data_IF_330173298355
#
_entry.id   IF_330173298355
#
_cell.length_a   1.000
_cell.length_b   1.000
_cell.length_c   1.000
_cell.angle_alpha   90.00
_cell.angle_beta   90.00
_cell.angle_gamma   90.00
#
_symmetry.space_group_name_H-M   'P 1'
#
loop_
_entity.id
_entity.type
_entity.pdbx_description
1 polymer ?
#
# COMPACT_ATOMS: atom_id res chain seq x y z
N UNK A 1 5.37 24.11 -12.89
CA UNK A 1 6.51 25.71 -12.29
C UNK A 1 7.22 25.02 -10.93
N UNK A 2 8.33 25.92 -11.41
CA UNK A 2 9.80 25.60 -10.44
C UNK A 2 9.43 26.06 -9.14
N UNK A 3 8.61 27.33 -9.08
CA UNK A 3 8.47 28.33 -7.28
C UNK A 3 7.90 27.61 -6.86
N UNK A 4 6.52 26.67 -7.02
CA UNK A 4 5.76 25.74 -6.68
C UNK A 4 6.78 24.63 -5.82
N UNK A 5 7.42 23.95 -7.03
CA UNK A 5 8.39 22.92 -6.11
C UNK A 5 9.49 23.43 -5.15
N UNK A 6 9.78 24.82 -4.84
CA UNK A 6 11.09 25.12 -4.47
C UNK A 6 10.27 25.51 -2.97
N UNK A 7 9.48 26.40 -2.92
CA UNK A 7 8.41 26.77 -2.49
C UNK A 7 7.94 25.74 -1.50
N UNK A 8 7.71 24.28 -1.69
CA UNK A 8 7.25 23.23 -0.80
C UNK A 8 8.51 22.67 -0.71
N UNK A 9 9.49 22.39 -1.62
CA UNK A 9 10.71 22.26 -0.78
C UNK A 9 10.97 22.93 0.45
N UNK A 10 11.44 23.88 0.45
CA UNK A 10 11.48 24.95 1.37
C UNK A 10 10.74 24.88 2.90
N UNK A 11 9.48 24.86 2.40
CA UNK A 11 8.61 24.22 3.64
C UNK A 11 8.17 22.91 4.08
N UNK A 12 8.46 21.98 3.53
CA UNK A 12 8.95 20.52 3.60
C UNK A 12 10.53 20.00 4.52
N UNK A 13 11.59 21.06 4.21
CA UNK A 13 12.81 20.87 3.94
C UNK A 13 12.67 20.36 6.36
N UNK A 14 12.21 20.87 6.69
CA UNK A 14 12.18 20.86 8.81
C UNK A 14 11.72 19.30 8.85
N UNK A 15 10.84 19.18 8.26
CA UNK A 15 9.85 17.59 8.03
C UNK A 15 10.01 16.30 7.99
N UNK A 16 10.78 16.51 6.65
CA UNK A 16 11.15 15.39 5.70
C UNK A 16 12.62 14.84 5.83
N UNK A 17 13.58 13.94 6.17
CA UNK A 17 14.39 13.43 6.06
C UNK A 17 15.26 14.19 4.59
N UNK A 18 14.34 13.39 3.89
CA UNK A 18 14.94 13.54 2.20
C UNK A 18 14.26 13.86 1.35
N UNK A 19 14.38 14.68 0.37
CA UNK A 19 13.02 14.81 -0.65
C UNK A 19 13.38 15.34 -1.69
N UNK A 20 12.83 14.52 -2.90
CA UNK A 20 13.14 14.31 -4.04
C UNK A 20 12.00 15.36 -4.98
N UNK A 21 13.06 15.89 -6.13
CA UNK A 21 11.88 16.13 -6.75
C UNK A 21 12.00 15.66 -8.59
N UNK A 22 11.09 15.68 -8.98
CA UNK A 22 10.70 15.27 -10.32
C UNK A 22 10.45 16.28 -11.19
N UNK A 23 10.89 16.62 -12.38
CA UNK A 23 9.72 18.26 -13.14
C UNK A 23 9.23 16.88 -14.30
N UNK A 24 9.35 15.76 -14.32
CA UNK A 24 8.45 14.80 -15.89
C UNK A 24 8.63 13.54 -15.10
N UNK A 25 7.73 12.88 -15.74
CA UNK A 25 7.09 11.54 -14.94
C UNK A 25 8.08 9.89 -15.93
N UNK A 26 8.78 10.72 -15.95
CA UNK A 26 9.95 9.50 -16.65
C UNK A 26 10.86 9.16 -15.63
N UNK A 27 10.79 9.99 -14.87
CA UNK A 27 11.80 9.92 -13.35
C UNK A 27 10.72 9.07 -12.37
N UNK A 28 9.72 8.88 -12.47
CA UNK A 28 8.74 8.43 -11.42
C UNK A 28 9.34 6.71 -11.12
N UNK A 29 9.49 5.90 -12.30
CA UNK A 29 10.09 4.38 -12.26
C UNK A 29 11.25 4.72 -11.15
N UNK A 30 12.37 5.67 -11.78
CA UNK A 30 13.49 5.34 -10.93
C UNK A 30 13.64 5.89 -9.67
N UNK A 31 12.85 7.20 -9.21
CA UNK A 31 12.55 7.49 -7.67
C UNK A 31 11.41 6.01 -6.73
N UNK A 32 10.78 5.88 -7.60
CA UNK A 32 9.83 4.25 -6.84
C UNK A 32 10.78 3.27 -6.43
N UNK A 33 11.75 2.88 -7.48
CA UNK A 33 12.80 1.76 -6.88
C UNK A 33 14.20 2.07 -6.35
N UNK A 34 14.65 3.22 -6.25
CA UNK A 34 16.20 3.43 -5.69
C UNK A 34 15.84 3.96 -4.40
N UNK A 35 14.37 5.18 -4.56
CA UNK A 35 14.40 6.42 -3.38
C UNK A 35 13.10 5.72 -2.20
N UNK A 36 12.62 4.84 -2.85
CA UNK A 36 11.29 4.55 -2.13
C UNK A 36 10.30 5.29 -1.19
N UNK A 37 10.28 6.43 -1.72
CA UNK A 37 9.22 7.12 -0.92
C UNK A 37 8.13 6.81 0.02
N UNK A 38 7.92 7.32 1.27
CA UNK A 38 6.86 7.37 1.86
C UNK A 38 5.99 7.88 1.11
N UNK A 39 5.70 8.96 1.34
CA UNK A 39 4.72 9.85 0.49
C UNK A 39 5.20 10.51 -0.85
N UNK A 40 4.15 10.61 -1.64
CA UNK A 40 4.34 11.13 -3.19
C UNK A 40 3.34 12.13 -3.34
N UNK A 41 4.07 13.81 -3.35
CA UNK A 41 2.97 14.50 -4.05
C UNK A 41 3.01 14.80 -4.80
N UNK A 42 2.21 14.41 -5.84
CA UNK A 42 1.68 14.64 -7.74
C UNK A 42 1.22 15.77 -7.90
N UNK A 43 1.46 16.68 -9.07
CA UNK A 43 1.20 17.50 -9.52
C UNK A 43 -0.30 17.46 -10.48
N UNK A 44 -1.54 17.43 -10.27
CA UNK A 44 -2.22 16.90 -11.12
C UNK A 44 -2.20 18.03 -12.87
N UNK A 45 -1.19 18.77 -13.01
CA UNK A 45 -0.85 19.50 -13.98
C UNK A 45 0.73 19.67 -14.15
N UNK A 46 1.54 18.59 -15.05
CA UNK A 46 2.47 18.29 -15.14
C UNK A 46 2.93 19.39 -16.35
N UNK A 47 2.13 19.52 -17.39
CA UNK A 47 2.79 19.26 -18.78
C UNK A 47 1.34 21.00 -18.90
N UNK A 48 1.79 22.00 -20.05
CA UNK A 48 1.01 22.91 -20.68
C UNK A 48 -0.50 22.49 -20.92
N UNK A 49 -1.20 21.51 -21.08
CA UNK A 49 -2.11 20.96 -21.46
C UNK A 49 -2.99 20.59 -19.99
N UNK A 50 -3.15 21.77 -19.33
CA UNK A 50 -3.51 22.10 -17.92
C UNK A 50 -5.15 22.02 -17.85
N UNK A 51 -5.86 21.35 -19.04
CA UNK A 51 -7.28 21.04 -19.08
C UNK A 51 -7.63 19.39 -19.21
N UNK A 52 -6.82 18.41 -19.18
CA UNK A 52 -7.22 16.87 -19.33
C UNK A 52 -6.75 16.64 -17.68
N UNK A 53 -5.53 16.68 -16.93
CA UNK A 53 -5.39 16.19 -15.76
C UNK A 53 -4.87 14.86 -15.87
N UNK A 54 -5.17 13.96 -17.64
CA UNK A 54 -4.48 13.18 -17.58
C UNK A 54 -3.34 12.45 -17.37
N UNK A 55 -2.04 13.21 -17.56
CA UNK A 55 -0.69 13.15 -16.90
C UNK A 55 -0.77 12.49 -15.96
N UNK A 56 -1.74 13.28 -14.90
CA UNK A 56 -1.29 12.84 -13.40
C UNK A 56 -2.04 11.93 -13.33
N UNK A 57 -3.16 11.22 -14.04
CA UNK A 57 -4.18 10.00 -13.98
C UNK A 57 -2.70 8.99 -13.93
N UNK A 58 -2.05 9.15 -15.52
CA UNK A 58 -1.61 7.68 -15.54
C UNK A 58 -0.30 8.09 -14.81
N UNK A 59 0.17 9.03 -14.42
CA UNK A 59 1.65 8.54 -13.26
C UNK A 59 1.04 8.29 -12.11
N UNK A 60 -0.32 8.58 -11.40
CA UNK A 60 -0.62 7.68 -10.40
C UNK A 60 -1.11 6.59 -10.79
N UNK A 61 -1.17 5.57 -11.89
CA UNK A 61 -1.61 4.40 -12.53
C UNK A 61 0.07 3.95 -12.38
N UNK A 62 0.81 4.33 -12.81
CA UNK A 62 2.30 4.12 -12.86
C UNK A 62 2.98 3.55 -11.61
N UNK A 63 3.16 4.47 -10.64
CA UNK A 63 2.90 4.43 -8.95
C UNK A 63 2.53 3.34 -8.19
N UNK A 64 0.87 3.30 -8.34
CA UNK A 64 0.29 2.14 -8.10
C UNK A 64 0.77 0.69 -8.57
N UNK A 65 0.93 0.62 -10.31
CA UNK A 65 1.41 -0.35 -10.53
C UNK A 65 2.91 -1.27 -9.77
N UNK A 66 4.07 -0.03 -9.55
CA UNK A 66 4.99 -0.11 -9.03
C UNK A 66 4.97 -0.71 -7.31
N UNK A 67 4.06 0.47 -6.62
CA UNK A 67 3.82 0.07 -5.41
C UNK A 67 2.09 -0.25 -4.98
N UNK A 68 1.42 -0.70 -5.40
CA UNK A 68 0.31 -0.77 -4.76
C UNK A 68 0.16 -0.04 -3.47
N UNK A 69 0.92 -0.26 -2.34
CA UNK A 69 0.64 0.89 -1.33
C UNK A 69 1.09 2.00 -0.92
N UNK A 70 1.28 2.43 -2.36
CA UNK A 70 1.92 3.96 -2.23
C UNK A 70 0.44 5.58 -1.87
N UNK A 71 1.53 5.73 -0.82
CA UNK A 71 0.76 7.60 -0.56
C UNK A 71 0.85 8.06 -1.53
N UNK A 72 -0.08 8.24 -2.62
CA UNK A 72 -0.35 9.49 -3.28
C UNK A 72 -1.37 10.56 -2.87
N UNK A 73 -0.17 12.00 -2.72
CA UNK A 73 -1.52 12.61 -2.49
C UNK A 73 -1.54 14.06 -3.68
N UNK A 74 -2.73 14.27 -4.17
CA UNK A 74 -2.29 14.94 -5.36
C UNK A 74 -2.73 16.50 -5.39
N UNK A 75 -2.23 17.28 -5.41
CA UNK A 75 -2.21 18.82 -5.74
C UNK A 75 -2.62 19.50 -6.79
N UNK A 76 -3.71 20.25 -6.64
CA UNK A 76 -5.23 20.38 -7.65
C UNK A 76 -5.12 22.08 -7.57
N UNK A 77 -5.70 22.40 -8.22
CA UNK A 77 -5.89 23.50 -9.12
C UNK A 77 -7.57 24.05 -7.70
N UNK A 78 -8.27 25.29 -7.03
CA UNK A 78 -9.01 25.55 -6.26
C UNK A 78 -10.65 24.81 -7.04
N UNK A 79 -10.42 24.99 -8.08
CA UNK A 79 -11.78 24.78 -8.60
C UNK A 79 -11.85 23.52 -9.18
N UNK A 80 -10.84 22.51 -9.13
CA UNK A 80 -11.24 21.24 -9.84
C UNK A 80 -11.62 19.93 -8.79
N UNK A 81 -12.68 20.43 -7.84
CA UNK A 81 -13.79 18.96 -7.15
C UNK A 81 -14.00 17.84 -7.79
N UNK A 82 -14.28 17.91 -8.58
CA UNK A 82 -14.86 16.81 -9.77
C UNK A 82 -12.98 15.83 -10.43
N UNK A 83 -11.99 16.22 -10.75
CA UNK A 83 -10.78 16.02 -10.85
C UNK A 83 -10.21 15.52 -9.31
N UNK A 84 -10.72 15.88 -8.02
CA UNK A 84 -9.62 15.34 -7.12
C UNK A 84 -10.56 14.28 -6.90
N UNK A 85 -12.49 14.22 -6.73
CA UNK A 85 -13.04 12.93 -6.66
C UNK A 85 -12.67 11.79 -7.52
N UNK A 86 -12.26 12.26 -8.60
CA UNK A 86 -12.11 11.30 -9.60
C UNK A 86 -10.78 10.77 -9.03
N UNK A 87 -9.61 11.61 -8.78
CA UNK A 87 -8.06 10.83 -8.03
C UNK A 87 -8.30 10.17 -6.90
N UNK A 88 -9.30 10.11 -5.94
CA UNK A 88 -9.53 9.11 -5.11
C UNK A 88 -9.85 8.12 -5.61
N UNK A 89 -10.99 8.11 -6.61
CA UNK A 89 -11.70 6.84 -6.83
C UNK A 89 -10.57 5.96 -7.40
N UNK A 90 -9.59 6.72 -8.08
CA UNK A 90 -8.22 6.14 -8.92
C UNK A 90 -7.60 5.77 -7.65
N UNK A 91 -7.64 5.75 -6.89
CA UNK A 91 -6.41 5.33 -5.59
C UNK A 91 -5.51 6.27 -5.02
N UNK A 92 -5.65 7.20 -5.55
CA UNK A 92 -4.77 8.58 -4.64
C UNK A 92 -5.30 8.52 -3.06
N UNK A 93 -4.38 8.68 -1.95
CA UNK A 93 -4.91 8.74 -1.07
C UNK A 93 -5.78 9.78 -0.38
N UNK A 94 -5.47 11.34 -0.98
CA UNK A 94 -5.75 12.58 -0.56
C UNK A 94 -5.45 13.46 -1.59
N UNK A 95 -5.83 14.36 -1.35
CA UNK A 95 -5.66 15.92 -2.54
C UNK A 95 -5.65 17.11 -1.45
N UNK A 96 -4.62 17.98 -2.24
CA UNK A 96 -4.51 19.32 -1.94
C UNK A 96 -4.47 20.25 -2.94
N UNK A 97 -5.65 21.77 -2.25
CA UNK A 97 -5.91 22.65 -3.35
C UNK A 97 -4.59 23.57 -3.10
N UNK A 98 -4.32 24.17 -4.85
CA UNK A 98 -3.74 25.26 -4.55
C UNK A 98 -3.74 26.57 -4.62
N UNK A 99 -3.62 27.58 -4.25
CA UNK A 99 -2.66 27.81 -3.29
C UNK A 99 -2.98 26.98 -1.56
N UNK A 100 -1.86 26.13 -0.83
CA UNK A 100 -2.39 25.72 -0.05
C UNK A 100 -1.75 26.45 1.31
N UNK A 101 -2.43 26.19 2.32
CA UNK A 101 -2.69 26.41 3.65
C UNK A 101 -1.38 25.55 4.44
N UNK A 102 -0.22 25.91 4.91
CA UNK A 102 0.75 25.21 5.56
C UNK A 102 0.40 24.35 6.48
N UNK A 103 -0.75 24.37 7.87
CA UNK A 103 -0.98 24.00 8.70
C UNK A 103 -2.12 22.34 7.44
N UNK A 104 -2.58 22.66 6.69
CA UNK A 104 -3.59 21.61 5.97
C UNK A 104 -2.55 20.99 5.69
N UNK A 105 -2.07 21.56 4.49
CA UNK A 105 -0.52 20.51 3.82
C UNK A 105 0.25 19.64 5.11
N UNK A 106 0.55 20.01 6.29
CA UNK A 106 0.83 19.65 6.91
C UNK A 106 0.24 18.13 7.92
N UNK A 107 -1.07 18.29 8.15
CA UNK A 107 -1.51 17.58 8.61
C UNK A 107 -2.15 16.68 7.54
N UNK A 108 -2.46 16.68 6.28
CA UNK A 108 -2.65 15.76 5.15
C UNK A 108 -1.39 14.60 5.11
N UNK A 109 -0.22 15.62 5.40
CA UNK A 109 1.20 14.56 5.09
C UNK A 109 1.41 14.10 6.42
N UNK A 110 0.84 14.37 7.54
CA UNK A 110 1.04 13.75 8.59
C UNK A 110 0.09 12.45 8.78
N UNK A 111 -1.11 12.46 7.94
CA UNK A 111 -2.35 11.26 8.07
C UNK A 111 -1.89 10.57 6.82
N UNK A 112 -1.12 11.11 5.63
CA UNK A 112 -0.13 9.98 4.64
C UNK A 112 0.80 8.65 5.51
N UNK A 113 1.11 9.95 6.27
CA UNK A 113 2.94 9.13 7.00
C UNK A 113 2.15 8.23 7.98
N UNK A 114 1.05 8.23 8.85
CA UNK A 114 0.28 6.90 9.27
C UNK A 114 -0.33 6.25 8.71
N UNK A 115 -0.66 6.22 7.73
CA UNK A 115 -1.38 5.26 6.80
C UNK A 115 -0.43 4.54 5.95
N UNK A 116 1.13 4.90 5.79
CA UNK A 116 1.81 4.41 5.08
C UNK A 116 2.71 3.32 5.97
N UNK A 117 2.88 4.25 7.56
CA UNK A 117 3.55 3.19 8.51
C UNK A 117 2.42 1.72 8.75
N UNK A 118 1.26 2.26 8.98
CA UNK A 118 -0.05 1.37 9.03
C UNK A 118 0.09 0.15 8.28
N UNK A 119 0.58 0.50 7.06
CA UNK A 119 0.29 -0.46 5.37
C UNK A 119 1.86 -1.04 5.91
N UNK A 120 2.91 -0.44 5.89
CA UNK A 120 4.25 -2.03 6.13
C UNK A 120 3.64 -2.58 6.81
N UNK A 121 3.51 -2.25 8.39
CA UNK A 121 3.39 -3.12 9.75
C UNK A 121 2.60 -4.47 9.60
N UNK A 122 1.18 -3.75 8.60
CA UNK A 122 0.53 -4.94 8.32
C UNK A 122 1.12 -6.03 7.19
N UNK A 123 2.08 -5.83 6.46
CA UNK A 123 2.80 -6.10 5.28
C UNK A 123 3.91 -7.33 6.21
N UNK A 124 4.47 -6.80 6.99
CA UNK A 124 5.51 -7.30 7.77
C UNK A 124 4.94 -8.44 8.60
N UNK A 125 3.72 -8.22 9.34
CA UNK A 125 3.03 -9.26 9.62
C UNK A 125 2.62 -10.25 9.25
N UNK A 126 1.98 -9.89 7.86
CA UNK A 126 1.34 -10.69 7.20
C UNK A 126 2.28 -11.95 6.59
N UNK A 127 3.53 -11.84 6.11
CA UNK A 127 4.78 -12.30 5.88
C UNK A 127 5.22 -12.94 6.80
N UNK A 128 5.35 -12.38 8.30
CA UNK A 128 5.79 -13.28 9.22
C UNK A 128 4.83 -14.29 9.58
N UNK A 129 3.19 -14.11 9.17
CA UNK A 129 2.30 -15.17 9.49
C UNK A 129 2.69 -15.87 8.16
N UNK A 130 2.79 -15.89 7.23
CA UNK A 130 2.65 -16.61 5.92
C UNK A 130 4.58 -17.65 6.05
N UNK A 131 5.39 -17.21 6.69
CA UNK A 131 6.42 -18.18 6.85
C UNK A 131 6.59 -19.17 7.73
N UNK A 132 5.78 -18.91 9.25
CA UNK A 132 5.42 -19.52 10.64
C UNK A 132 4.20 -20.91 9.97
N UNK A 133 2.84 -20.26 9.10
CA UNK A 133 2.18 -21.37 8.73
C UNK A 133 2.83 -22.11 7.65
N UNK A 134 4.12 -21.75 6.82
CA UNK A 134 4.47 -22.41 5.94
C UNK A 134 5.45 -23.18 6.41
N UNK A 135 6.19 -22.90 7.91
CA UNK A 135 6.84 -24.12 8.92
C UNK A 135 6.25 -25.14 9.71
N UNK A 136 4.36 -24.77 9.67
CA UNK A 136 3.83 -25.33 10.32
C UNK A 136 3.61 -26.39 9.59
N UNK A 137 3.26 -25.94 8.21
CA UNK A 137 2.64 -26.82 6.90
C UNK A 137 3.99 -28.07 6.63
N UNK A 138 5.28 -27.17 6.33
CA UNK A 138 6.30 -28.13 5.68
C UNK A 138 6.89 -29.42 7.10
N UNK A 139 6.27 -29.20 8.16
CA UNK A 139 6.20 -30.06 9.47
C UNK A 139 5.30 -31.51 8.49
N UNK A 140 5.82 -32.39 7.66
CA UNK A 140 5.26 -33.74 7.51
C UNK A 140 4.53 -33.66 8.73
N UNK A 141 3.68 -34.51 8.84
CA UNK A 141 3.01 -35.48 9.72
C UNK A 141 4.10 -36.38 10.25
N UNK A 142 4.68 -35.90 11.11
CA UNK A 142 5.42 -37.27 11.87
C UNK A 142 4.53 -36.57 12.80
N UNK A 143 3.64 -36.90 12.95
CA UNK A 143 2.80 -37.57 14.20
C UNK A 143 3.67 -38.57 14.93
N UNK A 144 4.75 -38.19 16.37
CA UNK A 144 5.14 -38.66 17.21
C UNK A 144 3.94 -39.69 17.55
N UNK A 145 3.92 -40.93 16.65
CA UNK A 145 2.92 -42.24 17.21
C UNK A 145 3.75 -42.62 18.36
N UNK A 146 3.34 -42.34 19.52
CA UNK A 146 4.08 -43.38 20.71
C UNK A 146 3.09 -44.62 20.76
N UNK A 147 4.44 -45.35 20.45
CA UNK A 147 3.71 -46.73 20.41
C UNK A 147 3.38 -47.31 21.60
N UNK A 148 2.65 -46.54 22.65
CA UNK A 148 1.51 -47.16 23.70
C UNK A 148 0.44 -47.48 23.25
N UNK A 149 -0.14 -48.71 23.80
CA UNK A 149 -1.47 -49.69 23.03
C UNK A 149 -2.51 -48.33 23.31
N UNK A 150 -2.74 -47.14 24.28
CA UNK A 150 -3.61 -46.60 24.22
C UNK A 150 -3.50 -45.42 23.56
N UNK A 151 -2.64 -45.06 23.10
CA UNK A 151 -2.18 -44.01 22.57
C UNK A 151 -3.00 -44.94 20.45
N UNK A 152 -2.80 -46.01 19.87
CA UNK A 152 -3.13 -46.46 19.03
C UNK A 152 -4.83 -46.70 18.93
N UNK A 153 -5.45 -46.76 19.89
CA UNK A 153 -6.78 -46.51 20.38
C UNK A 153 -7.06 -45.40 19.85
N UNK A 154 -6.81 -44.54 20.53
CA UNK A 154 -6.60 -42.53 20.18
C UNK A 154 -7.16 -42.61 18.73
N UNK A 155 -5.77 -43.21 18.01
CA UNK A 155 -5.40 -42.39 16.67
C UNK A 155 -6.54 -43.78 15.93
N UNK A 156 -7.09 -45.24 15.94
CA UNK A 156 -7.77 -45.44 15.29
C UNK A 156 -9.32 -45.10 15.74
N UNK A 157 -9.41 -44.39 16.60
CA UNK A 157 -11.06 -43.42 16.69
C UNK A 157 -11.18 -42.45 15.96
N UNK A 158 -9.94 -41.40 15.97
CA UNK A 158 -9.82 -40.31 15.23
C UNK A 158 -10.23 -40.49 13.90
N UNK A 159 -9.52 -41.53 13.49
CA UNK A 159 -9.35 -42.10 11.84
C UNK A 159 -10.79 -42.23 11.64
N UNK A 160 -11.93 -43.20 12.37
CA UNK A 160 -12.77 -43.57 12.13
C UNK A 160 -14.17 -42.07 11.90
N UNK A 161 -13.46 -41.22 12.78
CA UNK A 161 -14.35 -40.27 13.03
C UNK A 161 -14.36 -39.03 11.27
N UNK A 162 -13.07 -39.62 10.88
CA UNK A 162 -12.46 -38.54 9.52
C UNK A 162 -13.71 -39.38 8.60
N UNK A 163 -13.52 -40.43 8.69
CA UNK A 163 -14.32 -41.33 7.13
C UNK A 163 -15.89 -40.75 7.26
N UNK A 164 -16.22 -40.92 8.68
CA UNK A 164 -17.60 -40.54 9.02
C UNK A 164 -18.13 -38.80 8.41
N UNK A 165 -16.53 -37.63 8.57
CA UNK A 165 -17.21 -36.51 7.91
C UNK A 165 -17.02 -36.60 6.84
N UNK A 166 -15.80 -37.38 5.96
CA UNK A 166 -16.22 -37.49 4.60
C UNK A 166 -17.32 -38.05 3.71
N UNK A 167 -18.31 -39.24 4.47
CA UNK A 167 -18.95 -39.86 4.59
C UNK A 167 -20.44 -38.43 4.56
N UNK A 168 -20.69 -37.67 5.33
CA UNK A 168 -21.95 -36.54 5.11
C UNK A 168 -21.49 -35.64 4.14
N UNK A 169 -20.19 -35.52 3.75
CA UNK A 169 -20.45 -34.16 2.75
C UNK A 169 -20.46 -34.67 1.29
N UNK A 170 -21.00 -36.20 0.71
CA UNK A 170 -20.89 -36.19 -0.24
C UNK A 170 -22.43 -36.50 -1.14
N UNK A 171 -23.21 -36.17 0.35
CA UNK A 171 -25.14 -36.54 0.29
C UNK A 171 -25.94 -35.05 0.12
N UNK A 172 -24.80 -33.72 -0.24
CA UNK A 172 -25.65 -32.68 -0.83
C UNK A 172 -25.18 -32.26 -1.99
#
# INVERSE_FOLDING_TARGET
NEDVLFALNLLLEPYAEKIKVAVTPDRIEHFMTTFRPDIILLDMNFSRDAISGQEGFDSLKQILSIDPQAVVIFMTAYADTDKAVRAIKAGATDFIPKPWEKEKLLATLSSGMKLRRSRTEINLLKEQVEVLSNATAGGSEEIIIGDSPVMQQVFSTVEKLREIGRASCRER
#
